data_IF_497955825163
#
_entry.id   IF_497955825163
#
_cell.length_a   1.000
_cell.length_b   1.000
_cell.length_c   1.000
_cell.angle_alpha   90.00
_cell.angle_beta   90.00
_cell.angle_gamma   90.00
#
_symmetry.space_group_name_H-M   'P 1'
#
loop_
_entity.id
_entity.type
_entity.pdbx_description
1 polymer ?
#
# COMPACT_ATOMS: atom_id res chain seq x y z
N UNK A 1 0.20 7.35 55.98
CA UNK A 1 0.68 7.86 54.52
C UNK A 1 1.19 7.26 53.75
N UNK A 2 2.00 6.33 54.03
CA UNK A 2 2.99 5.77 52.63
C UNK A 2 2.07 4.94 51.60
N UNK A 3 0.93 4.06 52.11
CA UNK A 3 0.19 3.39 51.55
C UNK A 3 -0.78 4.20 50.49
N UNK A 4 -0.98 5.39 50.76
CA UNK A 4 -1.62 6.06 50.39
C UNK A 4 -1.02 6.47 48.79
N UNK A 5 0.17 7.16 48.95
CA UNK A 5 0.82 7.15 47.98
C UNK A 5 1.13 6.32 46.82
N UNK A 6 1.39 4.98 47.59
CA UNK A 6 1.89 3.74 46.97
C UNK A 6 0.27 3.57 45.71
N UNK A 7 -0.93 3.37 46.54
CA UNK A 7 -2.00 3.35 45.58
C UNK A 7 -2.33 4.34 44.42
N UNK A 8 -2.00 5.29 44.38
CA UNK A 8 -1.57 6.55 43.87
C UNK A 8 -0.83 6.10 42.08
N UNK A 9 0.66 5.84 43.02
CA UNK A 9 1.56 5.59 42.06
C UNK A 9 1.01 4.25 41.15
N UNK A 10 0.53 3.05 41.50
CA UNK A 10 -0.06 2.21 41.19
C UNK A 10 -1.30 2.31 39.77
N UNK A 11 -2.43 3.34 40.51
CA UNK A 11 -3.37 3.68 39.36
C UNK A 11 -3.08 4.77 38.31
N UNK A 12 -1.96 5.40 38.75
CA UNK A 12 -1.07 6.22 37.44
C UNK A 12 -0.59 5.12 36.60
N UNK A 13 0.57 4.24 36.90
CA UNK A 13 0.73 3.35 35.73
C UNK A 13 -0.41 2.50 34.88
N UNK A 14 -1.40 1.60 35.43
CA UNK A 14 -1.94 0.94 34.84
C UNK A 14 -2.91 1.87 34.17
N UNK A 15 -3.35 3.54 34.01
CA UNK A 15 -4.00 4.22 33.29
C UNK A 15 -3.00 4.59 32.02
N UNK A 16 -1.76 4.53 32.08
CA UNK A 16 -1.03 4.72 31.40
C UNK A 16 -0.94 3.47 30.32
N UNK A 17 -0.87 2.55 30.84
CA UNK A 17 -0.79 1.09 30.39
C UNK A 17 -2.38 1.11 29.26
N UNK A 18 -3.16 1.58 29.77
CA UNK A 18 -4.54 1.42 28.61
C UNK A 18 -4.30 2.69 27.81
N UNK A 19 -3.89 3.41 28.04
CA UNK A 19 -3.96 4.62 26.80
C UNK A 19 -3.04 4.08 25.54
N UNK A 20 -1.92 3.33 25.88
CA UNK A 20 -0.95 2.61 25.05
C UNK A 20 -2.12 1.22 23.76
N UNK A 21 -2.55 0.82 24.37
CA UNK A 21 -3.87 -0.09 23.42
C UNK A 21 -4.99 1.07 22.24
N UNK A 22 -4.58 1.75 22.61
CA UNK A 22 -5.84 3.00 21.67
C UNK A 22 -4.76 3.26 20.60
N UNK A 23 -3.69 3.32 20.30
CA UNK A 23 -2.98 3.17 18.90
C UNK A 23 -2.83 2.35 18.20
N UNK A 24 -3.45 1.33 18.08
CA UNK A 24 -3.46 -0.01 17.67
C UNK A 24 -4.59 0.11 16.15
N UNK A 25 -5.60 0.43 16.54
CA UNK A 25 -6.76 0.04 15.86
C UNK A 25 -6.76 0.74 14.86
N UNK A 26 -5.64 1.42 14.23
CA UNK A 26 -5.84 2.04 12.59
C UNK A 26 -5.82 0.91 11.90
N UNK A 27 -6.53 0.21 11.37
CA UNK A 27 -6.58 -0.82 10.42
C UNK A 27 -6.37 0.15 9.06
N UNK A 28 -5.31 -0.30 7.98
CA UNK A 28 -5.27 0.70 6.91
C UNK A 28 -6.48 1.00 5.47
N UNK A 29 -7.00 2.15 5.88
CA UNK A 29 -8.16 2.01 4.79
C UNK A 29 -7.84 1.05 3.96
N UNK A 30 -8.92 -0.11 3.20
CA UNK A 30 -8.61 -0.81 2.23
C UNK A 30 -8.44 0.37 1.06
N UNK A 31 -7.69 0.78 0.96
CA UNK A 31 -7.19 1.32 -0.40
C UNK A 31 -7.58 0.54 -1.69
N UNK A 32 -8.87 1.09 -3.02
CA UNK A 32 -9.23 0.90 -3.70
C UNK A 32 -8.32 0.71 -5.18
N UNK A 33 -7.62 -0.39 -5.54
CA UNK A 33 -6.06 0.23 -6.11
C UNK A 33 -6.90 0.82 -7.92
N UNK A 34 -8.00 0.02 -8.24
CA UNK A 34 -8.65 0.54 -9.48
C UNK A 34 -8.85 1.96 -9.38
N UNK A 35 -9.58 3.01 -8.33
CA UNK A 35 -9.91 3.93 -8.49
C UNK A 35 -8.49 4.65 -8.20
N UNK A 36 -7.55 4.30 -7.03
CA UNK A 36 -6.02 5.17 -7.21
C UNK A 36 -5.81 5.42 -8.65
N UNK A 37 -5.75 4.34 -9.36
CA UNK A 37 -5.10 4.29 -10.48
C UNK A 37 -5.74 5.08 -11.11
N UNK A 38 -6.87 4.73 -11.24
CA UNK A 38 -8.08 5.98 -12.53
C UNK A 38 -7.64 7.49 -11.91
N UNK A 39 -7.31 7.81 -10.87
CA UNK A 39 -7.30 8.74 -10.16
C UNK A 39 -5.97 9.35 -10.55
N UNK A 40 -4.98 8.76 -10.63
CA UNK A 40 -3.41 8.60 -11.10
C UNK A 40 -2.98 8.96 -12.35
N UNK A 41 -4.02 8.81 -13.04
CA UNK A 41 -4.07 8.08 -14.44
C UNK A 41 -4.82 9.76 -15.22
N UNK A 42 -5.60 10.07 -14.36
CA UNK A 42 -6.83 11.43 -14.78
C UNK A 42 -6.23 12.50 -14.36
N UNK A 43 -5.06 12.64 -13.17
CA UNK A 43 -4.58 13.38 -12.96
C UNK A 43 -2.92 13.90 -13.57
N UNK A 44 -2.40 12.77 -14.14
CA UNK A 44 -0.91 13.03 -14.76
C UNK A 44 -0.96 13.13 -15.96
N UNK A 45 -0.35 13.90 -16.57
CA UNK A 45 -0.13 15.12 -18.38
C UNK A 45 0.46 13.73 -19.06
N UNK A 46 0.28 12.50 -19.44
CA UNK A 46 0.60 11.57 -20.33
C UNK A 46 0.64 11.98 -21.87
N UNK A 47 2.20 11.82 -22.49
CA UNK A 47 2.43 12.78 -23.57
C UNK A 47 1.66 11.55 -24.49
N UNK A 48 1.83 10.51 -24.52
CA UNK A 48 1.36 9.34 -25.52
C UNK A 48 0.35 8.87 -25.04
N UNK A 49 -0.57 8.20 -26.00
CA UNK A 49 -1.52 7.18 -25.95
C UNK A 49 -1.38 6.08 -24.80
N UNK A 50 -2.40 5.98 -23.34
CA UNK A 50 -2.16 4.78 -22.08
C UNK A 50 -2.91 3.94 -22.77
N UNK A 51 -2.70 2.56 -22.70
CA UNK A 51 -3.10 1.18 -22.98
C UNK A 51 -3.31 0.34 -21.65
N UNK A 52 -4.25 0.06 -21.59
CA UNK A 52 -3.87 -1.06 -20.46
C UNK A 52 -3.05 -2.31 -20.98
N UNK A 53 -2.08 -2.70 -19.28
CA UNK A 53 -1.89 -4.20 -19.61
C UNK A 53 -2.08 -4.93 -19.02
N UNK A 54 -2.24 -6.32 -20.21
CA UNK A 54 -2.83 -7.18 -19.17
C UNK A 54 -1.98 -8.12 -18.70
N UNK A 55 -2.96 -9.27 -18.00
CA UNK A 55 -2.20 -9.63 -16.91
C UNK A 55 -0.67 -10.36 -17.10
N UNK A 56 -0.99 -11.35 -17.93
CA UNK A 56 0.40 -11.70 -18.25
C UNK A 56 1.80 -10.89 -18.79
N UNK A 57 1.46 -10.25 -19.02
CA UNK A 57 2.41 -8.57 -19.63
C UNK A 57 3.64 -8.08 -18.32
N UNK A 58 2.39 -8.60 -16.75
CA UNK A 58 3.10 -7.86 -15.86
C UNK A 58 4.26 -8.08 -15.19
N UNK A 59 4.26 -10.15 -15.59
CA UNK A 59 5.45 -10.86 -15.38
C UNK A 59 6.95 -10.12 -16.11
N UNK A 60 6.38 -9.77 -17.57
CA UNK A 60 7.19 -9.85 -18.58
C UNK A 60 7.65 -8.29 -18.51
N UNK A 61 6.55 -6.89 -17.77
CA UNK A 61 7.20 -5.56 -17.59
C UNK A 61 8.15 -5.61 -16.39
N UNK A 62 6.69 -5.89 -15.32
CA UNK A 62 7.47 -5.73 -14.27
C UNK A 62 8.03 -6.96 -13.16
N UNK A 63 8.52 -8.02 -13.46
CA UNK A 63 8.50 -9.17 -12.88
C UNK A 63 7.65 -9.77 -11.88
N UNK A 64 6.21 -9.01 -12.06
CA UNK A 64 5.70 -9.21 -10.73
C UNK A 64 4.61 -11.05 -11.61
N UNK A 65 4.63 -11.89 -10.87
CA UNK A 65 3.78 -13.04 -11.23
C UNK A 65 2.41 -12.73 -10.58
N UNK A 66 1.47 -13.51 -11.11
CA UNK A 66 0.23 -13.33 -10.81
C UNK A 66 0.13 -14.03 -9.75
N UNK A 67 0.67 -14.68 -8.63
CA UNK A 67 0.76 -15.50 -7.78
C UNK A 67 1.38 -14.25 -6.51
N UNK A 68 2.03 -13.31 -6.88
CA UNK A 68 2.23 -11.98 -6.12
C UNK A 68 1.52 -11.07 -5.85
N UNK A 69 0.53 -11.01 -6.42
CA UNK A 69 -0.85 -10.10 -6.51
C UNK A 69 -1.74 -10.08 -6.62
N UNK A 70 -2.90 -9.09 -5.86
CA UNK A 70 -4.54 -9.42 -5.33
C UNK A 70 -4.87 -8.78 -6.51
N UNK A 71 -4.77 -7.66 -6.62
CA UNK A 71 -5.06 -6.15 -7.81
C UNK A 71 -4.67 -6.07 -8.34
N UNK A 72 -4.18 -5.26 -9.47
CA UNK A 72 -3.53 -4.47 -10.47
C UNK A 72 -4.18 -3.69 -11.04
N UNK A 73 -4.19 -2.05 -10.75
CA UNK A 73 -4.12 -1.39 -12.14
C UNK A 73 -2.76 -1.00 -13.03
N UNK A 74 -2.71 -1.07 -14.50
CA UNK A 74 -1.48 -0.58 -15.12
C UNK A 74 -1.56 -0.13 -16.37
N UNK A 75 -1.17 0.63 -16.93
CA UNK A 75 -1.29 1.34 -18.07
C UNK A 75 0.40 1.45 -18.99
N UNK A 76 0.18 1.87 -20.18
CA UNK A 76 1.53 1.70 -20.70
C UNK A 76 1.01 2.11 -22.31
N UNK A 77 2.14 3.58 -22.59
CA UNK A 77 2.52 3.84 -23.87
C UNK A 77 3.39 3.10 -24.86
N UNK A 78 3.35 3.16 -25.90
CA UNK A 78 4.11 2.52 -27.01
C UNK A 78 5.74 2.71 -27.10
N UNK A 79 6.71 2.21 -27.44
CA UNK A 79 7.25 2.35 -28.02
C UNK A 79 8.89 2.30 -26.65
N UNK A 80 10.52 2.70 -27.06
CA UNK A 80 11.18 2.37 -26.65
C UNK A 80 11.55 3.77 -25.31
N UNK A 81 10.89 4.42 -25.37
CA UNK A 81 10.51 6.07 -24.22
C UNK A 81 9.12 5.72 -23.38
N UNK A 82 8.33 4.70 -23.84
CA UNK A 82 7.47 4.32 -23.38
C UNK A 82 6.74 5.15 -21.84
N UNK A 83 6.05 5.92 -21.67
CA UNK A 83 5.42 6.14 -19.48
C UNK A 83 5.13 4.99 -19.69
N UNK A 84 4.72 4.62 -18.44
CA UNK A 84 4.43 3.75 -17.72
C UNK A 84 3.51 4.14 -16.36
N UNK A 85 2.70 3.41 -16.03
CA UNK A 85 1.66 3.45 -14.89
C UNK A 85 1.48 2.38 -14.00
N UNK A 86 1.85 1.86 -12.90
CA UNK A 86 1.26 0.90 -12.61
C UNK A 86 0.80 0.88 -10.94
N UNK A 87 -0.15 0.60 -10.30
CA UNK A 87 -0.23 0.25 -9.31
C UNK A 87 -1.04 -1.17 -8.79
N UNK A 88 -0.43 -1.66 -8.03
CA UNK A 88 -0.05 -3.20 -7.26
C UNK A 88 -0.35 -3.42 -6.05
N UNK A 89 -1.50 -4.02 -5.89
CA UNK A 89 -1.53 -5.22 -4.56
C UNK A 89 -1.11 -6.16 -4.12
N UNK A 90 0.46 -5.88 -3.57
CA UNK A 90 0.93 -7.59 -2.93
C UNK A 90 0.35 -8.40 -2.17
N UNK A 91 0.25 -9.20 -2.41
CA UNK A 91 0.03 -10.44 -1.32
C UNK A 91 0.58 -10.49 -0.15
N UNK A 92 2.11 -10.07 0.32
CA UNK A 92 2.39 -10.35 0.91
C UNK A 92 3.93 -8.83 0.50
N UNK A 93 4.40 -8.72 1.64
CA UNK A 93 5.13 -7.55 1.66
C UNK A 93 6.91 -7.80 1.27
N UNK A 94 6.98 -9.14 0.87
CA UNK A 94 8.47 -9.82 0.81
C UNK A 94 8.38 -9.87 -0.97
N UNK A 95 7.22 -9.45 -1.47
CA UNK A 95 7.10 -9.32 -2.81
C UNK A 95 7.63 -8.16 -3.50
N UNK A 96 7.16 -7.55 -2.32
CA UNK A 96 7.51 -6.09 -2.65
C UNK A 96 8.91 -5.31 -3.27
N UNK A 97 9.96 -6.34 -2.60
CA UNK A 97 11.70 -6.11 -2.88
C UNK A 97 11.56 -7.14 -4.32
N UNK A 98 10.90 -7.58 -4.83
CA UNK A 98 11.19 -8.34 -6.51
C UNK A 98 10.29 -7.69 -7.74
N UNK A 99 9.88 -6.07 -7.00
CA UNK A 99 9.19 -5.90 -8.52
C UNK A 99 10.43 -5.00 -8.94
N UNK A 100 10.37 -4.54 -10.38
CA UNK A 100 11.37 -4.21 -11.40
C UNK A 100 10.85 -2.63 -11.49
N UNK A 101 11.41 -2.07 -11.79
CA UNK A 101 11.57 -0.80 -11.93
C UNK A 101 11.96 0.04 -13.63
#
# INVERSE_FOLDING_TARGET
MKHFKLRYSAAIILAACLILSACADKKPEAVNVQELGTKIASAADFPDTMTPVEPEMMTVLYGLNSGQWEEYFALASGGATADELVVVRLKDEKSAGEVKE
#
